data_IF_095263594510
#
_entry.id   IF_095263594510
#
_cell.length_a   1.000
_cell.length_b   1.000
_cell.length_c   1.000
_cell.angle_alpha   90.00
_cell.angle_beta   90.00
_cell.angle_gamma   90.00
#
_symmetry.space_group_name_H-M   'P 1'
#
loop_
_entity.id
_entity.type
_entity.pdbx_description
1 polymer ?
#
# COMPACT_ATOMS: atom_id res chain seq x y z
N UNK A 1 15.77 23.65 23.74
CA UNK A 1 15.51 22.38 23.64
C UNK A 1 13.72 21.49 23.26
N UNK A 2 13.19 22.64 22.45
CA UNK A 2 11.78 21.95 22.53
C UNK A 2 11.41 20.47 21.86
N UNK A 3 10.95 19.79 22.65
CA UNK A 3 10.73 18.66 22.58
C UNK A 3 9.76 18.39 21.24
N UNK A 4 10.94 17.68 20.14
CA UNK A 4 9.91 17.24 18.96
C UNK A 4 8.32 16.47 19.43
N UNK A 5 7.38 16.92 19.45
CA UNK A 5 6.11 15.90 19.90
C UNK A 5 6.32 14.93 19.22
N UNK A 6 5.49 13.91 19.48
CA UNK A 6 5.59 12.46 18.64
C UNK A 6 4.90 12.29 17.29
N UNK A 7 5.89 12.24 16.08
CA UNK A 7 5.28 12.10 14.98
C UNK A 7 3.92 11.74 14.88
N UNK A 8 2.80 12.21 14.16
CA UNK A 8 1.78 11.87 13.05
C UNK A 8 2.08 10.73 12.50
N UNK A 9 1.07 9.38 12.65
CA UNK A 9 1.18 8.11 11.93
C UNK A 9 0.06 8.15 10.71
N UNK A 10 0.31 8.10 9.45
CA UNK A 10 -0.56 7.58 8.43
C UNK A 10 -0.59 6.26 8.60
N UNK A 11 -1.71 5.43 7.87
CA UNK A 11 -2.12 4.28 7.61
C UNK A 11 -2.26 4.71 5.92
N UNK A 12 -1.41 4.47 4.98
CA UNK A 12 -2.06 4.14 3.88
C UNK A 12 -2.36 3.23 2.87
N UNK A 13 -3.76 2.74 2.67
CA UNK A 13 -4.52 1.73 1.58
C UNK A 13 -4.68 1.68 0.71
N UNK A 14 -3.82 0.49 -0.02
CA UNK A 14 -4.09 0.86 -1.77
C UNK A 14 -3.55 -0.82 -1.85
N UNK A 15 -4.15 -1.43 -3.40
CA UNK A 15 -4.55 -1.83 -3.89
C UNK A 15 -3.10 -3.20 -3.96
N UNK A 16 -2.03 -1.88 -4.94
CA UNK A 16 -0.97 -2.68 -5.04
C UNK A 16 -0.06 -1.61 -4.83
N UNK A 17 1.48 -1.65 -5.27
CA UNK A 17 2.34 -0.62 -5.87
C UNK A 17 2.30 -0.05 -6.92
N UNK A 18 2.22 1.22 -7.01
CA UNK A 18 1.85 2.29 -8.60
C UNK A 18 3.24 2.59 -8.51
N UNK A 19 3.42 3.27 -10.05
CA UNK A 19 4.24 4.30 -10.13
C UNK A 19 4.69 5.07 -9.86
N UNK A 20 3.75 6.20 -9.28
CA UNK A 20 3.99 7.68 -9.13
C UNK A 20 3.58 7.44 -7.05
N UNK A 21 3.02 6.41 -6.66
CA UNK A 21 2.49 6.51 -5.53
C UNK A 21 3.77 5.67 -4.60
N UNK A 22 4.69 4.98 -5.28
CA UNK A 22 6.11 4.31 -4.13
C UNK A 22 6.83 5.63 -4.13
N UNK A 23 7.44 6.50 -4.97
CA UNK A 23 8.09 7.50 -4.89
C UNK A 23 7.68 8.33 -3.49
N UNK A 24 6.26 8.73 -3.81
CA UNK A 24 5.76 9.73 -2.48
C UNK A 24 6.01 9.07 -1.29
N UNK A 25 5.79 8.02 -1.69
CA UNK A 25 5.97 7.22 0.30
C UNK A 25 7.15 7.39 0.47
N UNK A 26 8.24 7.51 -0.35
CA UNK A 26 9.41 7.05 0.07
C UNK A 26 10.11 8.93 0.39
N UNK A 27 9.36 9.67 -0.90
CA UNK A 27 9.61 10.81 0.20
C UNK A 27 8.84 11.60 1.35
N UNK A 28 8.25 11.01 1.72
CA UNK A 28 7.30 11.41 2.69
C UNK A 28 8.05 10.47 4.01
N UNK A 29 8.47 9.64 4.51
CA UNK A 29 9.93 9.13 4.93
C UNK A 29 10.60 9.67 5.20
N UNK A 30 11.42 10.06 4.34
CA UNK A 30 12.76 10.82 3.98
C UNK A 30 12.43 12.31 4.47
N UNK A 31 11.08 12.74 4.34
CA UNK A 31 10.88 14.40 5.21
C UNK A 31 11.01 14.41 6.66
N UNK A 32 10.67 13.68 7.34
CA UNK A 32 10.46 12.93 8.33
C UNK A 32 9.49 13.52 9.44
N UNK A 33 8.50 14.21 8.58
CA UNK A 33 7.68 14.95 9.61
C UNK A 33 6.19 14.21 9.99
N UNK A 34 5.89 13.10 9.11
CA UNK A 34 4.41 12.25 9.87
C UNK A 34 6.13 10.57 9.64
N UNK A 35 5.07 9.95 10.18
CA UNK A 35 5.72 8.43 10.34
C UNK A 35 4.40 7.66 9.17
N UNK A 36 5.21 7.08 8.39
CA UNK A 36 3.86 6.35 7.19
C UNK A 36 4.32 4.96 7.44
N UNK A 37 3.06 3.62 7.01
CA UNK A 37 3.03 2.87 6.90
C UNK A 37 2.20 2.22 6.18
N UNK A 38 2.29 1.92 4.31
CA UNK A 38 1.65 1.43 3.65
C UNK A 38 0.62 -0.27 3.69
N UNK A 39 -0.62 -0.63 3.46
CA UNK A 39 -1.22 -1.60 3.39
C UNK A 39 -1.26 -2.09 2.12
N UNK A 40 -0.62 -3.45 1.39
CA UNK A 40 -0.83 -3.45 0.08
C UNK A 40 -1.83 -4.78 -0.22
N UNK A 41 -3.28 -4.55 -0.66
CA UNK A 41 -4.41 -5.32 -0.04
C UNK A 41 -4.86 -6.49 -1.33
N UNK A 42 -4.31 -6.36 -1.98
CA UNK A 42 -4.17 -7.76 -3.30
C UNK A 42 -3.08 -9.03 -2.73
N UNK A 43 -2.16 -8.47 -2.11
CA UNK A 43 -1.19 -9.53 -1.75
C UNK A 43 0.48 -9.65 -2.25
N UNK A 44 0.99 -9.78 -2.16
CA UNK A 44 2.28 -10.47 -2.61
C UNK A 44 2.25 -10.65 -3.92
N UNK A 45 1.03 -12.03 -4.31
CA UNK A 45 1.16 -12.08 -6.08
C UNK A 45 0.89 -11.07 -6.90
N UNK A 46 0.64 -10.02 -6.49
CA UNK A 46 0.96 -8.48 -7.19
C UNK A 46 2.02 -8.17 -7.87
N UNK A 47 3.11 -8.75 -7.51
CA UNK A 47 3.92 -8.84 -8.10
C UNK A 47 4.72 -9.71 -8.81
N UNK A 48 4.03 -11.03 -8.85
CA UNK A 48 4.10 -11.63 -10.33
C UNK A 48 3.05 -11.70 -11.15
N UNK A 49 1.67 -11.28 -10.81
CA UNK A 49 0.80 -10.51 -12.17
C UNK A 49 1.61 -9.03 -12.80
N UNK A 50 2.38 -8.97 -13.11
CA UNK A 50 2.89 -7.96 -13.97
C UNK A 50 1.80 -8.07 -15.00
N UNK A 51 1.27 -8.72 -15.35
CA UNK A 51 0.05 -7.92 -16.37
C UNK A 51 -0.92 -7.34 -16.12
N UNK A 52 -0.62 -6.04 -16.80
CA UNK A 52 -1.95 -4.84 -16.54
C UNK A 52 -2.74 -5.44 -17.99
N UNK A 53 -4.26 -5.33 -17.37
CA UNK A 53 -5.09 -5.51 -18.44
C UNK A 53 -5.76 -4.33 -19.21
N UNK A 54 -5.31 -2.89 -18.61
CA UNK A 54 -5.50 -2.03 -19.20
C UNK A 54 -4.58 -1.78 -20.21
N UNK A 55 -3.47 -1.90 -20.64
CA UNK A 55 -2.67 -2.12 -21.54
C UNK A 55 -2.36 -3.37 -22.44
N UNK A 56 -2.93 -4.63 -21.70
CA UNK A 56 -2.76 -5.50 -22.46
C UNK A 56 -1.15 -6.27 -22.45
N UNK A 57 -0.53 -6.05 -21.15
CA UNK A 57 1.11 -6.24 -21.39
C UNK A 57 1.44 -6.58 -19.85
N UNK A 58 2.77 -7.44 -20.18
CA UNK A 58 3.63 -7.80 -18.91
C UNK A 58 4.22 -6.43 -18.83
N UNK A 59 3.79 -5.73 -17.42
CA UNK A 59 4.87 -4.54 -17.08
C UNK A 59 5.81 -4.80 -16.22
N UNK A 60 7.24 -4.12 -16.88
CA UNK A 60 8.35 -4.41 -15.90
C UNK A 60 8.93 -2.84 -15.71
N UNK A 61 8.33 -2.64 -13.72
CA UNK A 61 8.95 -0.99 -13.62
C UNK A 61 10.17 -0.87 -13.65
N UNK A 62 10.92 0.09 -14.76
CA UNK A 62 11.90 0.10 -14.02
C UNK A 62 12.88 1.11 -13.03
N UNK A 63 11.95 1.28 -11.53
CA UNK A 63 12.02 2.08 -10.67
C UNK A 63 11.38 1.09 -9.23
N UNK A 64 12.52 0.99 -8.38
CA UNK A 64 12.20 -0.27 -7.14
C UNK A 64 11.24 0.34 -6.49
N UNK A 65 9.54 -0.20 -6.67
CA UNK A 65 8.34 0.37 -5.71
C UNK A 65 8.15 -0.01 -4.46
N UNK A 66 8.88 -0.91 -4.20
CA UNK A 66 9.02 -1.43 -2.70
C UNK A 66 10.14 -0.65 -1.53
N UNK A 67 11.12 0.05 -1.85
CA UNK A 67 12.27 0.95 -1.30
C UNK A 67 11.61 2.14 -0.75
N UNK A 68 12.49 2.20 0.39
CA UNK A 68 12.41 3.94 1.00
C UNK A 68 11.21 3.73 2.37
N UNK A 69 10.25 3.09 2.22
CA UNK A 69 9.22 3.31 3.27
C UNK A 69 8.83 1.91 3.78
N UNK A 70 8.04 1.35 4.49
CA UNK A 70 7.86 0.56 5.52
C UNK A 70 6.22 0.04 5.13
N UNK A 71 6.19 -1.17 4.87
CA UNK A 71 4.81 -1.98 3.98
C UNK A 71 4.66 -3.21 4.60
N UNK A 72 3.14 -3.58 4.04
CA UNK A 72 2.81 -4.79 4.88
C UNK A 72 1.90 -5.45 3.24
N UNK A 73 2.16 -6.30 2.79
CA UNK A 73 1.22 -7.49 1.98
C UNK A 73 0.28 -7.82 3.31
N UNK A 74 -0.85 -7.56 2.91
CA UNK A 74 -2.07 -8.26 3.48
C UNK A 74 -2.42 -9.92 2.61
N UNK A 75 -2.92 -10.94 3.40
CA UNK A 75 -3.16 -12.01 2.58
C UNK A 75 -4.76 -11.47 2.46
N UNK A 76 -4.92 -11.64 1.05
CA UNK A 76 -6.13 -11.45 0.03
C UNK A 76 -6.88 -13.00 0.34
N UNK A 77 -8.02 -13.29 0.46
CA UNK A 77 -8.58 -14.62 0.20
C UNK A 77 -9.53 -14.25 -0.38
N UNK A 78 -9.57 -13.89 -1.19
CA UNK A 78 -10.65 -14.12 -2.67
C UNK A 78 -10.21 -15.38 -3.55
N UNK A 79 -11.57 -15.54 -4.02
CA UNK A 79 -11.61 -16.95 -4.74
C UNK A 79 -10.70 -16.97 -6.09
N UNK A 80 -11.35 -15.96 -6.85
CA UNK A 80 -10.56 -14.76 -7.61
C UNK A 80 -9.98 -13.59 -7.45
N UNK A 81 -8.71 -13.96 -7.00
CA UNK A 81 -7.67 -12.36 -6.76
C UNK A 81 -7.89 -11.50 -7.16
N UNK A 82 -7.93 -10.14 -7.71
CA UNK A 82 -7.60 -9.15 -8.40
C UNK A 82 -8.77 -7.89 -9.01
N UNK A 83 -8.39 -6.96 -8.83
CA UNK A 83 -9.12 -5.42 -9.21
C UNK A 83 -9.98 -5.16 -10.21
N UNK A 84 -10.07 -6.33 -10.84
CA UNK A 84 -11.30 -6.44 -11.89
C UNK A 84 -12.66 -6.71 -11.75
N UNK A 85 -12.99 -6.93 -10.40
CA UNK A 85 -14.32 -7.27 -9.92
C UNK A 85 -14.32 -7.03 -8.56
N UNK A 86 -15.48 -6.53 -7.96
CA UNK A 86 -15.73 -6.24 -6.24
C UNK A 86 -15.36 -7.24 -5.47
N UNK A 87 -15.29 -8.31 -5.74
CA UNK A 87 -15.13 -9.44 -4.94
C UNK A 87 -13.60 -10.11 -4.68
N UNK A 88 -12.87 -9.47 -5.79
CA UNK A 88 -11.54 -9.96 -5.99
C UNK A 88 -10.16 -9.41 -4.90
N UNK A 89 -10.64 -8.82 -3.90
CA UNK A 89 -10.00 -8.39 -2.62
C UNK A 89 -10.35 -8.27 -1.12
N UNK A 90 -10.07 -9.03 -0.79
CA UNK A 90 -10.57 -9.60 0.11
C UNK A 90 -9.75 -9.63 1.99
N UNK A 91 -9.83 -9.15 2.81
CA UNK A 91 -8.06 -9.39 3.24
C UNK A 91 -8.87 -8.89 5.22
N UNK A 92 -9.20 -10.05 5.47
CA UNK A 92 -9.83 -10.55 6.92
C UNK A 92 -9.20 -9.94 8.53
N UNK A 93 -7.84 -10.31 7.95
CA UNK A 93 -6.80 -9.30 9.32
C UNK A 93 -6.07 -7.69 8.51
N UNK A 94 -7.03 -7.00 7.82
CA UNK A 94 -6.88 -5.24 7.71
C UNK A 94 -7.27 -4.51 8.73
N UNK A 95 -8.12 -4.41 9.11
CA UNK A 95 -8.51 -4.00 10.16
C UNK A 95 -7.56 -4.68 11.66
N UNK A 96 -7.33 -5.26 11.68
CA UNK A 96 -6.47 -5.52 12.94
C UNK A 96 -4.74 -5.33 12.54
N UNK A 97 -4.83 -5.23 11.46
CA UNK A 97 -2.83 -4.95 11.05
C UNK A 97 -3.33 -3.23 11.55
N UNK A 98 -4.25 -2.58 10.52
CA UNK A 98 -4.55 -1.48 10.58
C UNK A 98 -4.54 -0.74 12.10
N UNK A 99 -5.48 -1.31 12.83
CA UNK A 99 -4.88 -1.21 14.72
C UNK A 99 -3.70 -1.31 15.37
N UNK A 100 -3.42 -2.18 15.13
CA UNK A 100 -1.88 -2.75 15.89
C UNK A 100 -0.80 -1.60 15.04
N UNK A 101 -1.37 -1.02 14.05
CA UNK A 101 0.08 0.32 13.53
C UNK A 101 -0.40 1.37 14.40
N UNK A 102 -1.64 1.88 15.05
CA UNK A 102 -2.37 2.91 16.05
C UNK A 102 -2.05 4.00 14.97
N UNK A 103 -2.57 4.13 14.00
CA UNK A 103 -2.73 5.40 13.17
C UNK A 103 -3.60 6.33 13.56
N UNK A 104 -2.68 7.99 13.32
CA UNK A 104 -3.42 9.05 13.75
C UNK A 104 -4.79 9.35 12.37
N UNK A 105 -4.37 9.19 11.36
CA UNK A 105 -4.93 9.15 10.09
C UNK A 105 -4.91 7.91 8.88
N UNK A 106 -5.90 7.52 8.28
CA UNK A 106 -6.38 6.28 7.14
C UNK A 106 -6.02 7.45 5.82
N UNK A 107 -5.09 6.91 5.08
CA UNK A 107 -5.65 7.48 3.53
C UNK A 107 -5.94 6.48 2.62
N UNK A 108 -7.55 6.13 1.76
CA UNK A 108 -7.66 5.01 1.36
C UNK A 108 -7.62 5.69 -0.52
N UNK A 109 -6.89 4.93 -0.93
CA UNK A 109 -7.19 4.71 -2.48
C UNK A 109 -7.78 4.21 -2.88
N UNK A 110 -9.49 4.66 -3.85
CA UNK A 110 -10.68 3.93 -3.69
C UNK A 110 -10.74 3.88 -5.46
N UNK A 111 -11.31 3.05 -5.93
CA UNK A 111 -11.23 2.78 -7.08
C UNK A 111 -13.05 3.47 -7.22
N UNK A 112 -13.31 3.65 -8.71
CA UNK A 112 -14.92 3.59 -9.09
C UNK A 112 -14.80 2.79 -10.37
#
# INVERSE_FOLDING_TARGET
MSGKGAKKKLAVITTHPIQYHAPLYALLVQRGVIDIKVFYTWGESVLKDKFDPGFGKVIEWDIPLLKGYPYEFLENTADDKGSHHFNGIKNPGLIEAVDQYNPDAILIYGWS
#
